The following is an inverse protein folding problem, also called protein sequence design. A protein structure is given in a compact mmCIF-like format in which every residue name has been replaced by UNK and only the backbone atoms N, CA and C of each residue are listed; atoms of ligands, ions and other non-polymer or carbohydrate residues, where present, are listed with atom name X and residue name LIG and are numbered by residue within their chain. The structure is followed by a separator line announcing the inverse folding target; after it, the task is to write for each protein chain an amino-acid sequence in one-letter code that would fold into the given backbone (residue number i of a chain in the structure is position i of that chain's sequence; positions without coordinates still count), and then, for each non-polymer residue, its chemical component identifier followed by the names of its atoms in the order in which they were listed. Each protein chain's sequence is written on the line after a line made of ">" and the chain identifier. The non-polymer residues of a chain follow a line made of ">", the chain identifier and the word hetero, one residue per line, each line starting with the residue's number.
data_IF_069782770113
#
_entry.id   IF_069782770113
#
_cell.length_a   1.000
_cell.length_b   1.000
_cell.length_c   1.000
_cell.angle_alpha   90.00
_cell.angle_beta   90.00
_cell.angle_gamma   90.00
#
_symmetry.space_group_name_H-M   'P 1'
#
loop_
_entity.id
_entity.type
_entity.pdbx_description
1 polymer ?
#
# COMPACT_ATOMS: atom_id res chain seq x y z
N UNK A 1 40.25 7.10 5.04
CA UNK A 1 39.86 6.97 3.29
C UNK A 1 38.69 5.81 3.22
N UNK A 2 39.36 4.65 3.83
CA UNK A 2 38.28 3.40 3.45
C UNK A 2 37.07 3.41 4.60
N UNK A 3 36.50 4.12 4.86
CA UNK A 3 35.47 4.03 5.89
C UNK A 3 34.06 4.61 5.03
N UNK A 4 34.57 6.08 4.08
CA UNK A 4 33.66 6.38 3.04
C UNK A 4 33.19 4.92 1.84
N UNK A 5 34.25 4.46 1.63
CA UNK A 5 34.07 3.33 0.08
C UNK A 5 33.13 2.41 0.96
N UNK A 6 33.14 1.65 2.20
CA UNK A 6 32.24 1.12 2.82
C UNK A 6 31.33 1.36 2.36
N UNK A 7 31.02 2.55 3.59
CA UNK A 7 29.60 3.08 3.44
C UNK A 7 28.51 3.00 2.48
N UNK A 8 29.38 3.56 1.44
CA UNK A 8 29.14 3.58 0.19
C UNK A 8 28.33 2.53 -0.42
N UNK A 9 28.99 1.53 -0.37
CA UNK A 9 28.55 0.12 -1.32
C UNK A 9 27.61 -0.32 -0.52
N UNK A 10 27.50 0.01 1.30
CA UNK A 10 26.70 -0.57 1.68
C UNK A 10 25.14 -0.08 1.61
N UNK A 11 24.98 1.42 1.06
CA UNK A 11 23.85 2.26 0.99
C UNK A 11 23.42 1.33 -0.69
N UNK A 12 24.56 1.62 -1.28
CA UNK A 12 24.25 1.21 -3.17
C UNK A 12 23.09 -0.06 -2.80
N UNK A 13 23.88 -0.76 -2.04
CA UNK A 13 23.62 -2.23 -2.02
C UNK A 13 21.82 -2.12 -0.93
N UNK A 14 21.40 -1.65 -0.46
CA UNK A 14 20.32 -0.64 -0.21
C UNK A 14 19.36 -0.42 -0.93
N UNK A 15 19.65 0.64 -1.74
CA UNK A 15 19.37 0.93 -3.16
C UNK A 15 19.09 0.23 -3.92
N UNK A 16 19.86 -0.40 -4.09
CA UNK A 16 19.83 -1.71 -5.41
C UNK A 16 18.16 -2.56 -4.88
N UNK A 17 18.16 -2.95 -3.67
CA UNK A 17 17.66 -3.81 -2.91
C UNK A 17 15.74 -2.81 -2.94
N UNK A 18 16.30 -1.67 -2.68
CA UNK A 18 15.18 -0.74 -2.74
C UNK A 18 14.19 -0.94 -4.25
N UNK A 19 15.09 -0.64 -5.33
CA UNK A 19 14.68 -0.83 -7.00
C UNK A 19 13.93 -1.75 -7.09
N UNK A 20 14.46 -3.15 -6.76
CA UNK A 20 14.55 -4.73 -7.05
C UNK A 20 13.07 -4.64 -6.29
N UNK A 21 12.63 -4.22 -5.09
CA UNK A 21 11.23 -4.46 -4.05
C UNK A 21 10.24 -3.52 -4.78
N UNK A 22 10.79 -2.49 -5.02
CA UNK A 22 9.62 -1.55 -5.68
C UNK A 22 9.31 -2.09 -7.21
N UNK A 23 10.01 -2.49 -7.85
CA UNK A 23 9.60 -3.13 -9.50
C UNK A 23 8.79 -4.71 -8.71
N UNK A 24 8.93 -5.34 -8.01
CA UNK A 24 8.17 -6.55 -7.97
C UNK A 24 6.59 -5.70 -7.05
N UNK A 25 6.50 -4.70 -6.05
CA UNK A 25 5.85 -4.29 -5.61
C UNK A 25 5.03 -3.48 -7.23
N UNK A 26 5.43 -3.35 -7.67
CA UNK A 26 4.92 -2.85 -9.90
C UNK A 26 4.05 -3.32 -10.01
N UNK A 27 4.89 -4.94 -9.77
CA UNK A 27 4.27 -6.21 -10.75
C UNK A 27 2.96 -6.51 -10.17
N UNK A 28 2.75 -6.35 -8.57
CA UNK A 28 1.64 -6.86 -8.22
C UNK A 28 0.68 -5.89 -7.76
N UNK A 29 0.83 -4.72 -7.70
CA UNK A 29 0.22 -3.50 -8.31
C UNK A 29 -0.30 -4.13 -9.70
N UNK A 30 0.14 -4.51 -10.43
CA UNK A 30 -0.72 -5.11 -11.81
C UNK A 30 -1.15 -5.71 -12.18
N UNK A 31 -0.93 -7.23 -11.08
CA UNK A 31 -1.36 -8.29 -11.12
C UNK A 31 -1.31 -9.24 -9.71
N UNK A 32 -2.43 -9.53 -9.27
CA UNK A 32 -3.84 -10.01 -9.62
C UNK A 32 -4.67 -8.56 -9.52
N UNK A 33 -5.59 -8.72 -10.90
CA UNK A 33 -6.50 -8.03 -10.31
C UNK A 33 -7.98 -8.34 -10.03
N UNK A 34 -7.77 -8.44 -8.43
CA UNK A 34 -9.25 -9.11 -8.19
C UNK A 34 -10.33 -7.93 -7.39
N UNK A 35 -11.67 -8.13 -7.74
CA UNK A 35 -12.20 -7.35 -7.02
C UNK A 35 -12.59 -8.22 -6.07
N UNK A 36 -12.79 -7.35 -4.67
CA UNK A 36 -12.92 -8.29 -3.30
C UNK A 36 -14.33 -7.95 -2.96
N UNK A 37 -15.03 -6.74 -3.53
CA UNK A 37 -16.49 -6.33 -3.55
C UNK A 37 -17.29 -6.67 -4.96
N UNK A 38 -17.53 -7.62 -5.34
CA UNK A 38 -18.23 -7.97 -6.35
C UNK A 38 -19.31 -6.71 -7.19
N UNK A 39 -19.25 -5.59 -6.31
CA UNK A 39 -20.46 -4.91 -6.60
C UNK A 39 -19.54 -3.09 -7.02
N UNK A 40 -18.13 -3.39 -6.80
CA UNK A 40 -17.28 -2.32 -6.32
C UNK A 40 -15.88 -2.67 -7.19
N UNK A 41 -15.87 -3.20 -8.90
CA UNK A 41 -14.91 -3.40 -9.61
C UNK A 41 -13.58 -2.79 -9.19
N UNK A 42 -13.60 -1.65 -9.29
CA UNK A 42 -12.42 -0.84 -8.79
C UNK A 42 -11.64 -0.72 -7.51
N UNK A 43 -12.66 -1.55 -6.55
CA UNK A 43 -11.70 -1.73 -5.56
C UNK A 43 -11.19 -3.08 -5.48
N UNK A 44 -10.01 -3.14 -5.75
CA UNK A 44 -9.23 -4.21 -6.42
C UNK A 44 -8.51 -4.64 -5.15
N UNK A 45 -8.35 -6.12 -4.79
CA UNK A 45 -6.87 -6.86 -3.94
C UNK A 45 -5.91 -5.84 -4.23
N UNK A 46 -5.45 -5.53 -2.98
CA UNK A 46 -3.92 -4.82 -3.22
C UNK A 46 -2.56 -5.16 -2.55
N UNK A 47 -1.64 -6.40 -3.35
CA UNK A 47 -0.47 -7.18 -3.03
C UNK A 47 0.63 -6.21 -2.90
N UNK A 48 0.45 -5.27 -3.66
CA UNK A 48 1.71 -4.93 -3.67
C UNK A 48 2.46 -3.84 -2.62
N UNK A 49 1.44 -3.59 -1.51
CA UNK A 49 2.18 -3.28 -0.31
C UNK A 49 3.22 -4.43 0.68
N UNK A 50 2.72 -5.44 -0.02
CA UNK A 50 3.90 -6.85 1.13
C UNK A 50 5.40 -6.88 0.43
N UNK A 51 5.83 -6.31 -0.26
CA UNK A 51 7.11 -6.40 -0.93
C UNK A 51 8.00 -4.83 0.27
N UNK A 52 7.03 -3.70 -0.30
CA UNK A 52 6.93 -2.53 0.38
C UNK A 52 7.41 -2.56 2.01
N UNK A 53 6.53 -3.38 2.62
CA UNK A 53 6.33 -3.45 4.01
C UNK A 53 7.84 -4.39 4.19
N UNK A 54 8.09 -5.75 3.80
CA UNK A 54 9.55 -6.28 4.01
C UNK A 54 10.72 -5.32 3.60
N UNK A 55 10.46 -4.43 2.73
CA UNK A 55 11.75 -3.52 2.59
C UNK A 55 11.71 -2.79 3.60
N UNK A 56 11.05 -2.18 4.34
CA UNK A 56 10.73 -1.36 5.12
C UNK A 56 11.32 -1.91 6.47
N UNK A 57 10.78 -3.11 6.96
CA UNK A 57 11.20 -3.70 8.33
C UNK A 57 12.95 -4.39 7.85
N UNK A 58 13.33 -4.72 6.99
CA UNK A 58 14.72 -5.73 6.10
C UNK A 58 15.88 -4.28 6.20
N UNK A 59 15.44 -3.13 5.61
CA UNK A 59 16.29 -2.14 4.96
C UNK A 59 15.92 -1.05 5.78
N UNK A 60 14.91 -0.55 6.03
CA UNK A 60 14.24 0.43 6.95
C UNK A 60 13.27 1.38 6.61
N UNK A 61 12.49 2.12 7.15
CA UNK A 61 10.94 2.06 7.03
C UNK A 61 11.30 3.30 5.70
N UNK A 62 12.07 4.18 5.68
CA UNK A 62 12.52 5.33 4.80
C UNK A 62 12.92 4.92 3.41
N UNK A 63 13.32 3.77 3.00
CA UNK A 63 13.45 2.91 1.64
C UNK A 63 11.95 2.18 1.32
N UNK A 64 11.45 1.64 2.40
CA UNK A 64 9.92 1.26 2.03
C UNK A 64 8.56 2.50 1.35
N UNK A 65 9.21 3.70 1.89
CA UNK A 65 8.44 4.85 1.98
C UNK A 65 9.02 5.47 0.20
N UNK A 66 10.19 5.30 0.19
CA UNK A 66 11.00 5.92 -1.28
C UNK A 66 10.51 4.41 -2.13
N UNK A 67 9.94 3.09 -1.49
CA UNK A 67 9.85 2.36 -2.80
C UNK A 67 8.22 2.54 -3.16
N UNK A 68 7.73 2.85 -2.23
CA UNK A 68 6.25 3.26 -2.66
C UNK A 68 6.20 4.05 -3.61
N UNK A 69 6.89 5.25 -3.37
CA UNK A 69 6.76 6.48 -4.27
C UNK A 69 7.50 5.89 -5.69
N UNK A 70 8.65 4.71 -5.87
CA UNK A 70 9.27 4.84 -6.89
C UNK A 70 7.73 3.47 -7.97
N UNK A 71 6.99 2.72 -6.46
CA UNK A 71 6.35 1.74 -6.94
C UNK A 71 5.08 2.21 -7.72
N UNK A 72 4.44 3.39 -7.08
CA UNK A 72 3.54 4.40 -7.88
C UNK A 72 4.09 5.43 -9.27
N UNK A 73 5.22 5.73 -8.96
CA UNK A 73 5.58 6.71 -10.19
C UNK A 73 5.79 5.65 -11.63
N UNK A 74 6.48 4.24 -11.30
CA UNK A 74 6.44 3.52 -12.49
C UNK A 74 4.64 3.07 -12.94
N UNK A 75 3.74 3.09 -12.02
CA UNK A 75 2.44 2.69 -12.26
C UNK A 75 1.66 4.11 -13.43
N UNK A 76 2.43 4.51 -12.91
CA UNK A 76 1.88 6.41 -13.24
C UNK A 76 2.25 6.56 -15.29
N UNK A 77 3.48 6.11 -15.09
CA UNK A 77 4.51 6.58 -16.49
C UNK A 77 4.30 5.83 -16.87
N UNK A 78 3.85 4.18 -16.88
CA UNK A 78 4.10 3.14 -17.95
C UNK A 78 2.14 2.66 -17.57
N UNK A 79 1.54 2.81 -17.20
CA UNK A 79 0.12 2.32 -17.27
C UNK A 79 -0.94 3.43 -16.83
N UNK A 80 -1.21 4.56 -17.68
CA UNK A 80 -1.72 6.12 -17.18
C UNK A 80 -2.62 5.72 -17.78
N UNK A 81 -4.08 5.58 -17.78
CA UNK A 81 -5.58 5.73 -18.15
C UNK A 81 -6.50 7.17 -17.71
N UNK A 82 -5.67 8.19 -18.06
CA UNK A 82 -5.48 9.58 -17.46
C UNK A 82 -6.32 9.97 -15.97
N UNK A 83 -7.61 10.51 -15.78
CA UNK A 83 -8.11 10.71 -14.59
C UNK A 83 -8.22 9.83 -13.77
N UNK A 84 -9.02 8.85 -13.98
CA UNK A 84 -9.24 7.75 -13.40
C UNK A 84 -7.63 6.92 -12.41
N UNK A 85 -6.57 6.89 -13.60
CA UNK A 85 -4.89 6.54 -12.37
C UNK A 85 -4.62 7.36 -11.47
N UNK A 86 -5.07 8.61 -11.89
CA UNK A 86 -4.61 9.79 -10.65
C UNK A 86 -5.65 9.65 -9.93
N UNK A 87 -6.91 9.27 -9.80
CA UNK A 87 -7.89 9.41 -8.68
C UNK A 87 -7.80 7.75 -8.02
N UNK A 88 -7.32 6.64 -8.11
CA UNK A 88 -6.88 5.60 -8.01
C UNK A 88 -5.39 5.41 -7.18
N UNK A 89 -4.49 6.10 -7.85
CA UNK A 89 -2.88 5.95 -7.35
C UNK A 89 -3.10 6.83 -6.05
N UNK A 90 -3.61 7.90 -6.06
CA UNK A 90 -3.48 8.97 -5.32
C UNK A 90 -4.59 7.99 -3.69
N UNK A 91 -5.90 7.59 -3.92
CA UNK A 91 -6.35 6.79 -3.06
C UNK A 91 -5.36 5.52 -2.09
N UNK A 92 -5.02 5.14 -3.06
CA UNK A 92 -4.24 3.51 -2.72
C UNK A 92 -2.87 4.58 -1.83
N UNK A 93 -2.24 5.78 -3.05
CA UNK A 93 -0.75 5.59 -1.61
C UNK A 93 -1.22 6.49 -0.29
N UNK A 94 -2.60 7.19 -0.25
CA UNK A 94 -2.92 7.75 1.36
C UNK A 94 -3.26 6.67 2.37
N UNK A 95 -3.93 5.79 1.57
CA UNK A 95 -4.37 4.27 2.21
C UNK A 95 -3.19 3.93 2.67
N UNK A 96 -2.22 3.02 1.30
CA UNK A 96 -0.95 2.27 2.17
C UNK A 96 0.08 3.25 2.86
N UNK A 97 0.12 4.53 2.30
CA UNK A 97 1.25 5.35 3.37
C UNK A 97 0.46 5.06 4.89
N UNK A 98 -1.01 5.12 5.27
CA UNK A 98 -1.54 5.49 6.97
C UNK A 98 -1.47 4.10 7.38
N UNK A 99 -1.41 3.12 6.77
CA UNK A 99 -1.14 1.55 6.98
C UNK A 99 0.01 1.45 7.43
N UNK A 100 1.17 1.52 6.56
CA UNK A 100 2.55 1.28 6.69
C UNK A 100 3.49 1.96 7.46
N UNK A 101 3.09 3.38 8.00
CA UNK A 101 3.44 4.13 9.01
C UNK A 101 3.24 3.76 10.55
N UNK A 102 1.90 3.06 10.25
CA UNK A 102 1.37 2.96 11.96
C UNK A 102 1.86 1.50 12.26
N UNK A 103 1.51 0.47 11.27
CA UNK A 103 2.22 -0.56 11.19
C UNK A 103 3.61 -0.63 11.53
N UNK A 104 4.70 -0.12 10.94
CA UNK A 104 6.07 0.00 11.10
C UNK A 104 6.14 0.66 12.56
N UNK A 105 5.40 1.59 12.99
CA UNK A 105 5.74 1.44 14.48
C UNK A 105 5.42 0.72 15.70
N UNK A 106 4.04 0.39 15.34
CA UNK A 106 3.54 -0.23 16.23
C UNK A 106 4.11 -1.97 16.40
N UNK A 107 4.35 -2.56 15.08
CA UNK A 107 5.01 -4.23 14.93
C UNK A 107 5.78 -4.31 16.15
N UNK A 108 7.17 -2.86 16.12
CA UNK A 108 8.09 -2.89 17.28
C UNK A 108 7.66 -3.01 18.67
N UNK A 109 6.46 -2.77 19.20
CA UNK A 109 5.89 -3.09 20.37
C UNK A 109 5.02 -4.73 20.34
N UNK A 110 4.29 -4.62 19.77
CA UNK A 110 3.08 -5.87 19.30
C UNK A 110 2.53 -6.00 17.99
N UNK A 111 2.51 -6.87 17.79
CA UNK A 111 2.12 -7.30 16.15
C UNK A 111 0.93 -6.93 15.83
N UNK A 112 0.09 -7.25 17.23
CA UNK A 112 -1.86 -7.85 16.63
C UNK A 112 -2.52 -6.38 16.84
N UNK A 113 -1.32 -5.48 17.95
CA UNK A 113 -1.81 -4.25 18.23
C UNK A 113 -1.63 -3.31 17.03
N UNK A 114 -0.57 -3.63 15.52
CA UNK A 114 -0.03 -3.11 14.75
C UNK A 114 -0.86 -3.34 13.55
N UNK A 115 -1.54 -4.80 13.69
CA UNK A 115 -2.48 -5.26 12.55
C UNK A 115 -4.14 -4.62 12.93
N UNK A 116 -4.23 -4.52 13.95
CA UNK A 116 -5.36 -3.95 14.82
C UNK A 116 -5.77 -2.16 14.24
N UNK A 117 -4.86 -1.69 15.10
CA UNK A 117 -5.16 0.21 14.83
C UNK A 117 -4.44 -0.04 13.33
N UNK A 118 -3.27 -0.37 12.64
CA UNK A 118 -2.95 0.36 11.20
C UNK A 118 -4.17 -0.11 10.59
N UNK A 119 -4.96 -1.67 10.44
CA UNK A 119 -6.25 -1.75 10.20
C UNK A 119 -7.50 -0.25 9.85
N UNK A 120 -7.45 0.25 11.21
CA UNK A 120 -8.58 0.99 12.12
C UNK A 120 -8.14 2.39 11.22
N UNK A 121 -6.81 2.46 11.55
CA UNK A 121 -6.52 3.90 10.75
C UNK A 121 -6.19 3.63 9.04
N UNK A 122 -6.17 2.36 8.22
CA UNK A 122 -6.04 2.93 7.05
C UNK A 122 -7.89 3.24 6.31
N UNK A 123 -8.57 2.01 7.03
CA UNK A 123 -10.05 2.21 7.08
C UNK A 123 -10.52 3.87 7.04
N UNK A 124 -10.24 4.30 7.91
CA UNK A 124 -10.35 5.90 8.46
C UNK A 124 -9.91 6.96 7.34
N UNK A 125 -8.42 6.74 7.20
CA UNK A 125 -7.86 7.76 5.94
C UNK A 125 -8.81 7.11 4.60
N UNK A 126 -8.96 6.02 4.04
CA UNK A 126 -9.79 5.97 3.47
C UNK A 126 -11.24 6.21 2.94
N UNK A 127 -11.94 6.48 3.93
CA UNK A 127 -12.93 6.93 4.35
C UNK A 127 -12.61 8.68 3.76
N UNK A 128 -11.85 8.86 4.57
CA UNK A 128 -11.74 10.55 4.22
C UNK A 128 -11.12 10.73 2.95
N UNK A 129 -10.21 10.06 2.54
CA UNK A 129 -10.24 10.74 1.05
C UNK A 129 -11.21 10.28 0.24
N UNK A 130 -11.68 9.12 0.06
CA UNK A 130 -13.07 8.91 -0.60
C UNK A 130 -13.84 9.76 -0.92
N UNK A 131 -14.62 10.68 0.76
CA UNK A 131 -15.12 11.49 0.64
C UNK A 131 -14.44 13.16 0.45
N UNK A 132 -13.55 13.39 0.49
CA UNK A 132 -12.81 14.93 -0.01
C UNK A 132 -12.42 14.54 -1.28
N UNK A 133 -11.78 13.54 -2.21
CA UNK A 133 -11.42 13.45 -3.06
C UNK A 133 -11.98 12.48 -4.25
N UNK A 134 -11.95 11.42 -3.45
CA UNK A 134 -12.23 10.14 -4.95
C UNK A 134 -13.85 10.50 -5.18
N UNK A 135 -14.80 10.74 -4.07
CA UNK A 135 -16.16 10.45 -4.51
C UNK A 135 -16.36 12.29 -5.60
N UNK A 136 -16.07 13.60 -5.39
CA UNK A 136 -16.30 14.36 -6.17
C UNK A 136 -15.45 14.39 -7.48
N UNK A 137 -14.39 13.79 -7.32
CA UNK A 137 -13.19 13.89 -8.93
C UNK A 137 -14.34 12.74 -9.79
N UNK A 138 -14.82 11.30 -9.27
CA UNK A 138 -15.45 10.64 -10.48
C UNK A 138 -16.80 11.24 -10.95
N UNK A 139 -17.68 12.07 -9.83
CA UNK A 139 -18.44 12.52 -9.76
C UNK A 139 -18.15 13.76 -11.41
N UNK A 140 -17.55 14.65 -11.36
CA UNK A 140 -16.82 15.36 -12.46
C UNK A 140 -16.01 15.24 -13.11
N UNK A 141 -15.24 14.07 -13.31
CA UNK A 141 -14.54 14.03 -14.60
C UNK A 141 -15.23 12.69 -15.15
N UNK A 142 -15.65 11.76 -14.69
CA UNK A 142 -16.04 10.62 -15.21
C UNK A 142 -17.72 10.14 -15.45
N UNK A 143 -18.04 11.48 -15.13
CA UNK A 143 -19.75 11.11 -14.86
C UNK A 143 -20.52 10.14 -14.01
N UNK A 144 -19.53 9.83 -13.01
CA UNK A 144 -19.95 8.62 -12.37
C UNK A 144 -20.53 9.66 -10.76
N UNK A 145 -21.22 9.77 -10.78
CA UNK A 145 -22.40 10.72 -9.30
C UNK A 145 -23.07 8.80 -8.47
N UNK A 146 -21.96 8.77 -7.94
CA UNK A 146 -21.77 7.67 -6.81
C UNK A 146 -22.91 8.12 -5.62
N UNK A 147 -23.37 8.87 -5.74
CA UNK A 147 -24.91 9.62 -4.50
C UNK A 147 -26.05 9.34 -4.91
N UNK A 148 -26.02 9.65 -6.78
CA UNK A 148 -27.04 8.95 -7.23
C UNK A 148 -27.37 7.54 -7.62
N UNK A 149 -26.26 6.97 -8.13
CA UNK A 149 -26.42 5.22 -8.28
C UNK A 149 -26.64 4.83 -6.80
N UNK A 150 -25.88 4.89 -6.22
CA UNK A 150 -25.65 3.96 -5.15
C UNK A 150 -25.81 4.53 -3.70
N UNK A 151 -26.28 5.62 -3.48
CA UNK A 151 -26.32 6.42 -2.37
C UNK A 151 -24.98 7.04 -1.26
N UNK A 152 -24.86 7.98 -1.10
CA UNK A 152 -23.47 7.85 0.03
C UNK A 152 -23.04 7.24 0.84
N UNK A 153 -24.05 6.95 1.71
CA UNK A 153 -23.78 5.99 2.79
C UNK A 153 -23.52 4.86 2.80
N UNK A 154 -24.61 4.33 1.69
CA UNK A 154 -24.75 2.99 1.15
C UNK A 154 -22.80 2.62 0.62
N UNK A 155 -22.11 3.92 0.29
CA UNK A 155 -21.12 3.29 -1.01
C UNK A 155 -19.77 3.33 0.68
N UNK A 156 -19.85 4.08 1.33
CA UNK A 156 -18.84 4.41 2.31
C UNK A 156 -19.30 2.96 3.26
N UNK A 157 -20.55 3.01 3.94
CA UNK A 157 -20.61 1.97 4.69
C UNK A 157 -20.53 0.70 4.52
N UNK A 158 -21.04 0.04 3.13
CA UNK A 158 -21.26 -1.39 2.73
C UNK A 158 -20.24 -1.69 1.52
N UNK A 159 -19.40 -0.43 0.92
CA UNK A 159 -17.83 -0.25 -0.10
C UNK A 159 -17.15 -0.42 1.02
N UNK A 160 -16.92 0.71 1.36
CA UNK A 160 -15.06 1.62 1.55
C UNK A 160 -14.66 0.99 2.69
N UNK A 161 -15.62 0.81 3.64
CA UNK A 161 -15.35 0.58 4.80
C UNK A 161 -14.69 -0.86 5.29
N UNK A 162 -15.83 -1.84 4.69
CA UNK A 162 -15.59 -3.51 4.57
C UNK A 162 -14.47 -3.63 3.76
N UNK A 163 -14.10 -3.30 2.41
CA UNK A 163 -13.34 -3.44 1.43
C UNK A 163 -11.80 -3.13 2.63
N UNK A 164 -11.82 -1.81 2.96
CA UNK A 164 -10.49 -1.60 3.25
C UNK A 164 -10.46 -2.36 4.99
N UNK A 165 -10.84 -2.86 5.65
CA UNK A 165 -11.06 -3.57 6.74
C UNK A 165 -10.50 -4.90 6.73
N UNK A 166 -11.07 -5.54 5.30
CA UNK A 166 -10.24 -7.00 4.82
C UNK A 166 -9.23 -7.03 4.09
N UNK A 167 -8.92 -5.51 3.57
CA UNK A 167 -7.38 -5.44 3.14
C UNK A 167 -6.28 -5.14 3.56
N UNK A 168 -6.44 -4.42 5.25
CA UNK A 168 -5.74 -4.54 6.70
C UNK A 168 -5.62 -6.01 6.83
N UNK A 169 -6.49 -6.29 7.15
CA UNK A 169 -6.15 -8.03 7.53
C UNK A 169 -5.60 -8.79 6.67
N UNK A 170 -6.26 -9.11 5.55
CA UNK A 170 -4.97 -9.60 4.14
C UNK A 170 -3.67 -9.28 4.22
N UNK A 171 -3.27 -7.74 3.59
CA UNK A 171 -1.91 -7.00 4.16
C UNK A 171 -1.02 -7.98 5.54
N UNK A 172 -2.07 -8.00 6.39
CA UNK A 172 -0.73 -8.36 7.57
C UNK A 172 -0.44 -10.01 7.88
N UNK A 173 -2.02 -11.14 7.07
CA UNK A 173 -1.81 -12.22 7.19
C UNK A 173 -1.02 -13.18 6.16
N UNK A 174 -0.74 -12.30 5.02
CA UNK A 174 0.51 -12.67 4.02
C UNK A 174 1.82 -12.02 4.54
N UNK A 175 1.99 -10.82 5.18
CA UNK A 175 3.47 -10.54 5.31
C UNK A 175 4.04 -10.95 6.35
N UNK A 176 3.01 -11.49 7.39
CA UNK A 176 3.41 -12.07 9.03
C UNK A 176 4.35 -13.16 8.59
N UNK A 177 3.50 -14.11 8.34
CA UNK A 177 4.16 -15.89 7.50
C UNK A 177 5.80 -15.47 6.61
N UNK A 178 5.54 -14.65 5.53
CA UNK A 178 6.60 -14.19 5.04
C UNK A 178 8.02 -13.70 5.42
N UNK A 179 7.52 -12.64 6.64
CA UNK A 179 8.43 -12.25 7.51
C UNK A 179 9.27 -13.11 8.49
N UNK A 180 8.35 -14.00 8.99
CA UNK A 180 9.01 -14.77 9.61
C UNK A 180 9.52 -16.12 9.32
N UNK A 181 9.35 -16.41 7.88
CA UNK A 181 10.02 -16.99 7.17
C UNK A 181 11.63 -16.88 6.90
N UNK A 182 11.94 -15.51 6.45
CA UNK A 182 12.73 -14.51 5.85
C UNK A 182 13.91 -14.25 7.05
N UNK A 183 12.78 -14.11 7.86
CA UNK A 183 13.89 -14.17 9.81
C UNK A 183 14.55 -15.02 10.29
N UNK A 184 13.88 -16.20 10.09
CA UNK A 184 14.82 -17.69 9.93
C UNK A 184 15.79 -17.69 8.52
N UNK A 185 15.38 -17.25 8.03
CA UNK A 185 16.92 -17.72 6.95
C UNK A 185 18.08 -16.88 7.16
N UNK A 186 17.41 -15.29 7.01
CA UNK A 186 18.50 -14.67 6.83
C UNK A 186 18.80 -13.82 8.51
N UNK A 187 18.52 -14.57 9.66
CA UNK A 187 19.15 -14.43 11.11
C UNK A 187 20.37 -13.55 11.62
N UNK A 188 21.26 -14.61 10.25
CA UNK A 188 22.80 -13.91 10.42
C UNK A 188 23.66 -13.39 9.30
N UNK A 189 23.00 -12.94 8.65
CA UNK A 189 23.54 -12.12 7.06
C UNK A 189 23.18 -11.32 6.50
N UNK A 190 22.34 -9.95 7.82
CA UNK A 190 22.40 -8.88 7.41
C UNK A 190 22.79 -7.85 8.54
#
# INVERSE_FOLDING_TARGET
>A
MTSNTSNNRSELRKLMITVLFSAASFILMVFPQIPIIPQASFLELELSIIPLLLLSYFVGLKYGLFGLVLRSLLHLILLNKGIATWIGLTTNIAAVLAFMLVFAWLRKRNIWLAIVVATAVLTIVAVLVNIVFAIPLYARFMNFDINKILGFWQYILLMVVPFNIIQGLVWSAIYYPIERFFTKIFKNRL
#
